data_IF_727435780309
#
_entry.id   IF_727435780309
#
_cell.length_a   1.000
_cell.length_b   1.000
_cell.length_c   1.000
_cell.angle_alpha   90.00
_cell.angle_beta   90.00
_cell.angle_gamma   90.00
#
_symmetry.space_group_name_H-M   'P 1'
#
loop_
_entity.id
_entity.type
_entity.pdbx_description
1 polymer ?
#
# COMPACT_ATOMS: atom_id res chain seq x y z
N UNK A 1 31.09 4.00 2.02
CA UNK A 1 29.56 4.43 1.96
C UNK A 1 28.33 4.08 0.87
N UNK A 2 27.31 3.27 1.39
CA UNK A 2 26.56 3.13 -0.01
C UNK A 2 25.65 4.21 -0.21
N UNK A 3 26.20 4.30 -1.75
CA UNK A 3 25.18 5.42 -1.69
C UNK A 3 23.73 5.07 -2.83
N UNK A 4 22.50 5.51 -2.28
CA UNK A 4 21.17 5.22 -3.08
C UNK A 4 20.49 6.03 -3.67
N UNK A 5 20.34 5.65 -5.41
CA UNK A 5 19.48 5.91 -5.84
C UNK A 5 17.74 5.68 -5.88
N UNK A 6 16.10 6.82 -5.68
CA UNK A 6 15.58 5.99 -5.38
C UNK A 6 14.55 7.15 -6.40
N UNK A 7 14.16 6.47 -7.36
CA UNK A 7 13.37 6.61 -8.93
C UNK A 7 11.89 6.45 -9.20
N UNK A 8 11.33 7.15 -8.32
CA UNK A 8 9.42 7.22 -8.44
C UNK A 8 8.54 8.57 -9.15
N UNK A 9 7.55 8.54 -9.35
CA UNK A 9 7.02 9.71 -9.38
C UNK A 9 5.36 9.65 -8.81
N UNK A 10 5.11 10.85 -8.52
CA UNK A 10 3.94 10.61 -8.17
C UNK A 10 3.17 12.32 -8.84
N UNK A 11 1.80 11.34 -8.74
CA UNK A 11 0.88 13.16 -9.82
C UNK A 11 -0.13 12.53 -9.35
N UNK A 12 -1.57 13.26 -9.49
CA UNK A 12 -2.94 13.26 -9.17
C UNK A 12 -3.34 12.24 -9.81
N UNK A 13 -2.71 11.30 -11.12
CA UNK A 13 -3.17 10.13 -12.19
C UNK A 13 -2.41 9.48 -11.41
N UNK A 14 -1.06 9.08 -10.91
CA UNK A 14 -0.45 8.23 -10.43
C UNK A 14 -0.68 7.89 -9.71
N UNK A 15 -1.30 8.48 -8.62
CA UNK A 15 -1.45 8.83 -6.58
C UNK A 15 0.19 8.98 -6.52
N UNK A 16 -0.21 8.61 -4.97
CA UNK A 16 1.08 8.50 -3.68
C UNK A 16 1.88 7.28 -3.60
N UNK A 17 1.59 6.23 -4.14
CA UNK A 17 1.65 4.74 -3.40
C UNK A 17 3.49 5.11 -3.62
N UNK A 18 3.85 5.06 -5.18
CA UNK A 18 5.23 4.89 -5.62
C UNK A 18 6.10 5.97 -4.32
N UNK A 19 6.11 7.18 -4.19
CA UNK A 19 6.63 8.04 -2.97
C UNK A 19 6.13 7.45 -1.80
N UNK A 20 5.14 6.82 -0.93
CA UNK A 20 5.18 6.15 -0.14
C UNK A 20 6.02 5.13 -0.06
N UNK A 21 6.06 4.18 -0.89
CA UNK A 21 6.92 2.83 -0.84
C UNK A 21 8.69 2.94 -0.97
N UNK A 22 9.05 4.68 -1.49
CA UNK A 22 10.37 5.51 -1.49
C UNK A 22 10.72 5.60 -0.26
N UNK A 23 9.74 6.57 0.30
CA UNK A 23 10.23 7.22 1.68
C UNK A 23 9.90 5.82 2.81
N UNK A 24 9.99 4.66 2.61
CA UNK A 24 10.18 3.45 3.43
C UNK A 24 11.13 3.02 2.81
N UNK A 25 11.80 2.95 1.77
CA UNK A 25 13.10 2.69 1.50
C UNK A 25 14.35 3.86 1.74
N UNK A 26 13.84 4.80 1.59
CA UNK A 26 14.92 6.13 2.76
C UNK A 26 15.23 5.86 3.97
N UNK A 27 13.86 6.04 4.74
CA UNK A 27 13.98 6.12 6.31
C UNK A 27 14.94 4.18 6.42
N UNK A 28 14.73 3.35 5.97
CA UNK A 28 15.63 2.12 6.44
C UNK A 28 17.00 2.13 5.81
N UNK A 29 17.45 2.88 4.87
CA UNK A 29 17.99 3.05 4.36
C UNK A 29 19.43 3.91 5.17
N UNK A 30 18.94 5.55 5.28
CA UNK A 30 19.04 6.45 6.24
C UNK A 30 19.65 5.77 7.28
N UNK A 31 18.49 5.22 8.40
CA UNK A 31 18.70 3.88 9.20
C UNK A 31 20.01 3.85 9.38
N UNK A 32 21.05 2.75 8.41
CA UNK A 32 21.94 2.11 7.89
C UNK A 32 23.05 3.06 7.48
N UNK A 33 22.92 4.22 7.80
CA UNK A 33 23.90 5.19 7.15
C UNK A 33 24.16 4.94 6.10
N UNK A 34 23.28 4.84 5.07
CA UNK A 34 23.23 5.52 3.64
C UNK A 34 23.13 6.19 3.09
N UNK A 35 23.96 6.59 2.26
CA UNK A 35 23.96 8.36 0.76
C UNK A 35 22.60 8.19 0.58
N UNK A 36 21.19 8.90 0.51
CA UNK A 36 20.17 8.57 -0.32
C UNK A 36 19.79 10.12 -0.95
N UNK A 37 19.38 9.56 -2.32
CA UNK A 37 18.79 10.85 -3.24
C UNK A 37 17.10 10.39 -3.90
N UNK A 38 16.46 11.26 -3.71
CA UNK A 38 15.10 10.74 -4.54
C UNK A 38 15.22 11.88 -6.11
N UNK A 39 15.31 10.90 -6.79
CA UNK A 39 14.89 11.71 -8.41
C UNK A 39 13.27 11.42 -8.60
N UNK A 40 12.58 12.46 -9.13
CA UNK A 40 11.28 12.54 -9.77
C UNK A 40 10.42 13.56 -9.21
N UNK A 41 8.70 13.27 -9.72
CA UNK A 41 8.05 14.28 -9.28
C UNK A 41 7.48 13.72 -7.76
N UNK A 42 6.92 14.56 -7.03
CA UNK A 42 6.26 14.33 -6.09
C UNK A 42 4.63 14.83 -5.94
N UNK A 43 4.33 15.54 -6.89
CA UNK A 43 2.76 16.11 -7.10
C UNK A 43 1.90 15.42 -6.44
N UNK A 44 1.23 15.98 -5.20
CA UNK A 44 -0.40 14.81 -4.74
C UNK A 44 0.61 14.00 -3.67
N UNK A 45 1.43 14.18 -3.26
CA UNK A 45 2.55 13.61 -2.42
C UNK A 45 3.04 14.35 -1.51
N UNK A 46 3.13 15.97 -1.85
CA UNK A 46 3.89 16.74 -0.68
C UNK A 46 4.27 16.17 0.88
N UNK A 47 2.68 15.40 1.27
CA UNK A 47 3.05 15.35 2.52
C UNK A 47 3.83 13.91 2.81
N UNK A 48 3.56 13.15 1.95
CA UNK A 48 4.70 12.36 1.98
C UNK A 48 6.43 12.45 1.54
N UNK A 49 6.67 13.66 1.01
CA UNK A 49 7.82 13.86 0.68
C UNK A 49 8.51 14.85 1.32
N UNK A 50 7.62 15.42 2.57
CA UNK A 50 7.94 16.05 3.39
C UNK A 50 9.37 15.48 4.24
N UNK A 51 8.58 13.78 4.25
CA UNK A 51 9.79 13.07 5.15
C UNK A 51 11.17 12.86 4.39
N UNK A 52 11.33 13.23 3.51
CA UNK A 52 13.10 13.38 2.85
C UNK A 52 13.72 14.29 3.19
N UNK A 53 13.06 15.62 3.25
CA UNK A 53 13.57 16.89 3.67
C UNK A 53 13.78 16.74 5.59
N UNK A 54 12.51 15.75 6.05
CA UNK A 54 13.32 15.61 7.57
C UNK A 54 14.73 14.23 7.99
N UNK A 55 14.73 13.10 6.74
CA UNK A 55 15.88 12.47 6.50
C UNK A 55 16.84 13.29 6.01
N UNK A 56 17.07 14.34 5.98
CA UNK A 56 18.17 14.81 5.08
C UNK A 56 18.27 14.20 3.56
N UNK A 57 17.36 13.57 2.57
CA UNK A 57 17.52 13.43 1.57
C UNK A 57 17.38 14.13 0.62
N UNK A 58 18.06 14.66 -0.53
CA UNK A 58 17.93 15.75 -1.44
C UNK A 58 16.76 14.56 -2.70
N UNK A 59 15.76 15.71 -2.83
CA UNK A 59 14.48 15.32 -3.66
C UNK A 59 15.19 16.12 -4.95
N UNK A 60 15.53 15.66 -6.04
CA UNK A 60 15.47 16.24 -7.58
C UNK A 60 14.71 15.61 -8.65
N UNK A 61 14.25 16.58 -9.58
CA UNK A 61 13.80 16.22 -11.08
C UNK A 61 13.97 15.07 -11.61
N UNK A 62 15.55 14.81 -11.76
CA UNK A 62 16.44 14.06 -12.28
C UNK A 62 17.60 14.07 -11.35
N UNK A 63 18.13 12.82 -11.97
CA UNK A 63 19.79 12.26 -11.59
C UNK A 63 20.82 11.09 -12.33
N UNK A 64 21.78 11.77 -12.84
CA UNK A 64 22.76 10.90 -13.62
C UNK A 64 22.46 9.34 -12.55
N UNK A 65 22.77 8.40 -13.15
CA UNK A 65 23.25 6.82 -12.55
C UNK A 65 24.63 6.55 -11.69
N UNK A 66 25.86 7.64 -12.50
CA UNK A 66 27.46 7.27 -11.68
C UNK A 66 27.41 7.77 -10.49
N UNK A 67 27.97 7.20 -9.98
CA UNK A 67 28.36 6.99 -8.42
C UNK A 67 27.43 7.10 -7.26
N UNK A 68 26.34 6.21 -8.00
CA UNK A 68 25.07 5.45 -6.89
C UNK A 68 25.75 4.04 -6.92
N UNK A 69 25.57 3.07 -5.96
CA UNK A 69 25.64 1.88 -5.65
C UNK A 69 24.20 0.96 -6.05
N UNK A 70 23.16 1.39 -6.18
CA UNK A 70 22.23 0.84 -6.31
C UNK A 70 21.28 2.17 -6.76
N UNK A 71 20.35 1.40 -7.47
CA UNK A 71 19.07 2.62 -7.78
C UNK A 71 17.91 1.48 -7.87
N UNK A 72 17.08 2.13 -7.08
CA UNK A 72 15.87 1.34 -6.60
C UNK A 72 14.67 2.51 -7.37
N UNK A 73 13.77 1.86 -8.52
CA UNK A 73 12.79 2.03 -9.57
C UNK A 73 11.71 1.50 -8.87
N UNK A 74 10.64 2.40 -9.06
CA UNK A 74 9.07 1.99 -8.96
C UNK A 74 8.66 2.80 -9.61
N UNK A 75 8.64 2.72 -11.46
CA UNK A 75 7.45 3.39 -12.21
C UNK A 75 7.11 2.56 -13.43
N UNK A 76 5.87 3.02 -13.81
CA UNK A 76 5.33 1.80 -14.60
C UNK A 76 5.80 2.28 -16.36
N UNK A 77 5.62 3.25 -16.31
CA UNK A 77 6.29 4.29 -17.41
C UNK A 77 7.70 4.07 -17.62
N UNK A 78 8.59 4.07 -17.28
CA UNK A 78 9.99 3.40 -17.46
C UNK A 78 10.36 2.35 -18.07
N UNK A 79 11.17 2.62 -19.05
CA UNK A 79 11.54 1.02 -19.99
C UNK A 79 12.61 0.61 -19.35
N UNK A 80 13.42 0.15 -20.39
CA UNK A 80 14.81 -1.13 -19.31
C UNK A 80 15.76 0.05 -19.78
N UNK A 81 16.00 -0.30 -17.86
CA UNK A 81 17.26 0.43 -17.69
C UNK A 81 18.31 -0.54 -16.96
N UNK A 82 18.68 -1.79 -16.68
CA UNK A 82 19.66 -2.41 -16.45
C UNK A 82 21.07 -2.21 -17.19
N UNK A 83 21.11 -2.05 -18.20
CA UNK A 83 22.19 -2.12 -19.28
C UNK A 83 23.03 -0.76 -18.92
N UNK A 84 22.18 0.36 -18.74
CA UNK A 84 22.34 1.79 -18.38
C UNK A 84 23.14 1.96 -17.47
N UNK A 85 21.91 1.57 -16.23
CA UNK A 85 22.55 1.41 -13.76
C UNK A 85 23.80 0.72 -14.11
N UNK A 86 23.99 -1.07 -14.53
CA UNK A 86 24.73 -1.34 -14.59
C UNK A 86 26.23 -1.00 -15.16
N UNK A 87 25.89 -0.29 -16.26
CA UNK A 87 27.20 0.03 -17.20
C UNK A 87 27.56 1.67 -16.38
N UNK A 88 26.74 2.09 -15.33
CA UNK A 88 27.44 3.14 -14.78
C UNK A 88 27.80 2.61 -13.11
N UNK A 89 27.89 1.19 -13.05
CA UNK A 89 28.47 0.43 -11.52
C UNK A 89 27.42 0.57 -10.57
N UNK A 90 26.38 0.42 -11.22
CA UNK A 90 25.21 0.22 -10.04
C UNK A 90 24.26 -1.01 -10.11
N UNK A 91 23.70 -1.14 -9.08
CA UNK A 91 22.73 -2.50 -9.36
C UNK A 91 21.04 -1.99 -9.24
N UNK A 92 20.58 -2.34 -10.50
CA UNK A 92 18.95 -1.85 -10.59
C UNK A 92 17.81 -2.88 -9.23
N UNK A 93 17.34 -2.45 -8.54
CA UNK A 93 16.19 -2.98 -7.66
C UNK A 93 14.71 -2.46 -8.66
N UNK A 94 14.44 -3.33 -8.97
CA UNK A 94 12.85 -3.32 -10.02
C UNK A 94 11.68 -3.32 -8.83
N UNK A 95 10.91 -2.33 -8.93
CA UNK A 95 9.92 -2.62 -7.88
C UNK A 95 8.51 -3.17 -8.86
N UNK A 96 7.79 -3.87 -8.91
CA UNK A 96 6.72 -4.38 -9.90
C UNK A 96 5.58 -5.04 -9.41
N UNK A 97 4.49 -4.54 -9.66
CA UNK A 97 3.42 -4.93 -9.49
C UNK A 97 2.55 -5.72 -10.48
N UNK A 98 2.72 -7.04 -10.38
CA UNK A 98 2.91 -8.20 -11.10
C UNK A 98 3.31 -8.26 -12.73
N UNK A 99 2.54 -7.55 -13.67
CA UNK A 99 3.01 -6.77 -15.27
C UNK A 99 3.34 -5.61 -15.21
N UNK A 100 2.64 -4.76 -14.64
CA UNK A 100 3.14 -3.49 -14.13
C UNK A 100 4.44 -2.62 -13.49
N UNK A 101 5.24 -2.08 -14.32
CA UNK A 101 6.37 -1.99 -14.26
C UNK A 101 7.48 -2.93 -14.13
N UNK A 102 7.68 -3.72 -14.77
CA UNK A 102 8.15 -5.06 -15.17
C UNK A 102 9.01 -4.89 -15.99
N UNK A 103 10.54 -4.70 -15.94
CA UNK A 103 11.85 -4.84 -16.34
C UNK A 103 12.57 -5.62 -16.19
N UNK A 104 13.89 -5.89 -17.06
CA UNK A 104 15.00 -7.10 -16.52
C UNK A 104 15.76 -5.96 -15.29
N UNK A 105 16.18 -6.89 -14.03
CA UNK A 105 16.87 -6.29 -13.22
C UNK A 105 17.61 -6.92 -12.09
N UNK A 106 18.85 -6.54 -11.66
CA UNK A 106 19.70 -7.65 -10.36
C UNK A 106 18.65 -8.34 -9.38
N UNK A 107 17.96 -6.97 -8.93
CA UNK A 107 16.85 -7.57 -7.63
C UNK A 107 15.68 -6.98 -8.38
N UNK A 108 14.60 -8.37 -8.66
CA UNK A 108 13.07 -7.60 -8.75
C UNK A 108 12.40 -7.79 -7.36
N UNK A 109 11.39 -7.17 -6.56
CA UNK A 109 10.63 -7.06 -5.63
C UNK A 109 9.41 -6.83 -6.50
N UNK A 110 8.63 -7.70 -5.92
CA UNK A 110 7.00 -7.87 -6.67
C UNK A 110 6.06 -8.62 -5.04
N UNK A 111 5.52 -7.26 -4.93
CA UNK A 111 4.52 -7.56 -3.66
C UNK A 111 3.11 -8.48 -3.65
N UNK A 112 2.90 -8.79 -4.43
CA UNK A 112 1.58 -9.35 -5.10
C UNK A 112 1.52 -10.69 -3.51
N UNK A 113 0.10 -10.22 -3.09
CA UNK A 113 -0.24 -11.94 -2.31
C UNK A 113 0.03 -13.07 -2.91
N UNK A 114 0.03 -13.24 -4.41
CA UNK A 114 -0.29 -14.26 -4.92
C UNK A 114 0.79 -14.12 -6.35
N UNK A 115 1.95 -14.29 -6.52
CA UNK A 115 2.47 -13.59 -7.37
C UNK A 115 2.40 -14.77 -8.54
N UNK A 116 2.01 -14.36 -9.62
CA UNK A 116 1.95 -14.80 -11.25
C UNK A 116 3.10 -15.19 -11.40
N UNK A 117 3.08 -16.66 -12.56
CA UNK A 117 4.47 -17.28 -12.88
C UNK A 117 5.12 -15.87 -13.78
N UNK A 118 6.34 -15.21 -13.41
CA UNK A 118 7.20 -14.69 -14.22
C UNK A 118 8.16 -15.27 -15.32
N UNK A 119 7.26 -14.29 -16.26
CA UNK A 119 8.92 -15.09 -17.31
C UNK A 119 10.24 -15.13 -17.29
N UNK A 120 10.93 -15.61 -17.62
CA UNK A 120 12.85 -15.44 -17.64
C UNK A 120 12.81 -14.01 -18.71
N UNK A 121 13.09 -13.33 -18.45
CA UNK A 121 13.66 -12.23 -19.25
C UNK A 121 15.64 -11.81 -18.91
N UNK A 122 16.41 -12.74 -17.83
CA UNK A 122 17.74 -12.12 -17.48
C UNK A 122 17.63 -11.63 -16.06
N UNK A 123 16.66 -11.15 -15.34
CA UNK A 123 16.45 -10.71 -14.23
C UNK A 123 17.13 -11.81 -13.13
N UNK A 124 17.86 -11.04 -12.14
CA UNK A 124 19.06 -11.84 -11.16
C UNK A 124 17.61 -12.36 -10.09
N UNK A 125 17.78 -11.70 -8.83
CA UNK A 125 17.14 -12.64 -7.90
C UNK A 125 15.74 -12.42 -8.04
N UNK A 126 14.56 -13.14 -8.07
CA UNK A 126 13.18 -12.72 -7.74
C UNK A 126 12.92 -12.80 -5.67
N UNK A 127 12.83 -11.13 -5.32
CA UNK A 127 11.89 -11.43 -4.17
C UNK A 127 10.66 -10.78 -3.97
N UNK A 128 9.67 -11.85 -3.94
CA UNK A 128 8.14 -12.25 -4.62
C UNK A 128 7.32 -12.41 -3.32
N UNK A 129 6.04 -11.78 -3.01
CA UNK A 129 5.15 -11.81 -2.16
C UNK A 129 4.91 -10.92 -1.34
N UNK A 130 3.87 -10.57 -0.30
CA UNK A 130 3.70 -9.15 0.33
C UNK A 130 4.35 -9.30 1.24
N UNK A 131 5.48 -10.64 1.85
CA UNK A 131 6.70 -10.10 2.82
C UNK A 131 7.92 -9.46 2.65
N UNK A 132 7.81 -8.55 1.23
CA UNK A 132 8.62 -7.91 0.65
C UNK A 132 7.81 -6.23 0.60
N UNK A 133 7.03 -6.22 0.69
CA UNK A 133 6.07 -4.83 0.83
C UNK A 133 6.86 -3.33 1.67
N UNK A 134 7.01 -2.56 0.72
CA UNK A 134 7.71 -1.28 1.82
C UNK A 134 6.99 -0.79 2.25
N UNK A 135 6.84 -0.74 3.41
CA UNK A 135 6.25 0.01 4.74
C UNK A 135 6.88 1.33 5.17
N UNK A 136 6.13 2.06 5.21
CA UNK A 136 6.92 3.14 6.63
C UNK A 136 6.55 2.89 7.63
N UNK A 137 8.29 3.12 7.95
CA UNK A 137 8.47 2.65 9.84
C UNK A 137 7.19 3.25 10.57
N UNK A 138 6.75 4.26 10.35
CA UNK A 138 5.65 4.97 11.29
C UNK A 138 4.36 3.57 11.23
N UNK A 139 3.94 2.47 10.44
CA UNK A 139 3.23 1.73 9.97
C UNK A 139 3.47 0.68 10.83
N UNK A 140 5.21 -0.15 10.61
CA UNK A 140 5.37 -1.13 11.63
C UNK A 140 5.68 -0.60 13.13
N UNK A 141 5.75 0.79 13.46
CA UNK A 141 5.79 0.90 14.85
C UNK A 141 4.12 0.93 15.79
N UNK A 142 3.64 0.91 14.87
CA UNK A 142 1.55 1.50 14.75
C UNK A 142 1.34 0.52 15.30
N UNK A 143 1.98 -1.02 14.05
CA UNK A 143 1.58 -2.07 14.53
C UNK A 143 1.70 -2.53 15.85
N UNK A 144 2.65 -2.12 16.78
CA UNK A 144 3.09 -2.75 17.35
C UNK A 144 2.56 -2.49 19.22
N UNK A 145 1.91 -1.28 18.64
CA UNK A 145 1.39 -0.74 19.45
C UNK A 145 -0.24 -0.91 19.74
N UNK A 146 -1.11 -1.06 18.63
CA UNK A 146 -2.28 -1.69 18.29
C UNK A 146 -2.46 -2.59 19.23
N UNK A 147 -3.83 -2.41 20.37
CA UNK A 147 -3.80 -3.57 20.97
C UNK A 147 -5.29 -3.81 20.15
N UNK A 148 -5.12 -5.33 19.71
CA UNK A 148 -6.44 -6.24 19.47
C UNK A 148 -7.65 -6.10 20.30
N UNK A 149 -8.05 -4.55 20.77
CA UNK A 149 -9.00 -5.07 21.03
C UNK A 149 -10.56 -5.64 20.98
N UNK A 150 -11.68 -5.28 21.33
CA UNK A 150 -12.83 -5.94 21.05
C UNK A 150 -13.35 -4.48 20.58
N UNK A 151 -14.02 -4.18 19.21
CA UNK A 151 -14.42 -3.28 18.96
C UNK A 151 -15.83 -2.75 19.99
N UNK A 152 -16.39 -1.50 19.84
CA UNK A 152 -17.43 -1.57 20.90
C UNK A 152 -18.54 -1.67 20.35
N UNK A 153 -20.00 -1.16 21.16
CA UNK A 153 -21.06 -1.27 20.90
C UNK A 153 -21.29 -0.50 19.54
N UNK A 154 -20.35 0.58 18.73
CA UNK A 154 -20.31 1.02 17.46
C UNK A 154 -19.06 0.72 16.75
N UNK A 155 -18.36 -0.28 16.41
CA UNK A 155 -17.42 0.32 15.42
C UNK A 155 -16.91 0.90 14.95
N UNK A 156 -15.76 1.45 15.04
CA UNK A 156 -14.78 2.36 13.58
C UNK A 156 -14.88 2.14 12.66
N UNK A 157 -15.43 2.63 11.63
CA UNK A 157 -15.05 2.39 10.17
C UNK A 157 -14.18 3.47 9.79
N UNK A 158 -13.19 2.90 8.69
CA UNK A 158 -12.31 3.79 7.96
C UNK A 158 -12.68 3.57 6.53
N UNK A 159 -13.07 4.42 5.76
CA UNK A 159 -13.31 3.87 4.24
C UNK A 159 -12.28 5.11 3.10
N UNK A 160 -11.21 3.94 2.56
CA UNK A 160 -9.92 4.71 1.81
C UNK A 160 -9.93 3.99 0.63
N UNK A 161 -10.14 4.57 -0.67
CA UNK A 161 -10.01 3.63 -1.95
C UNK A 161 -8.60 4.02 -2.59
N UNK A 162 -7.73 4.56 -1.88
CA UNK A 162 -6.33 4.82 -2.70
C UNK A 162 -6.38 6.54 -2.96
N UNK A 163 -5.56 6.91 -3.86
CA UNK A 163 -5.23 8.37 -3.53
C UNK A 163 -5.30 8.99 -4.97
N UNK A 164 -5.51 8.44 -6.00
CA UNK A 164 -5.13 8.54 -7.52
C UNK A 164 -6.28 9.20 -8.12
N UNK A 165 -7.69 8.57 -7.97
CA UNK A 165 -8.83 9.24 -8.87
C UNK A 165 -10.09 9.39 -8.24
N UNK A 166 -11.19 10.03 -8.24
CA UNK A 166 -12.09 10.85 -7.66
C UNK A 166 -13.22 9.05 -7.82
N UNK A 167 -13.12 8.24 -6.84
CA UNK A 167 -14.22 7.66 -6.34
C UNK A 167 -15.38 7.56 -5.86
N UNK A 168 -15.97 9.31 -5.95
CA UNK A 168 -16.96 9.35 -5.17
C UNK A 168 -18.50 8.05 -5.49
N UNK A 169 -18.86 7.85 -6.94
CA UNK A 169 -20.30 6.78 -7.05
C UNK A 169 -19.21 5.41 -6.24
N UNK A 170 -18.26 4.68 -6.39
CA UNK A 170 -18.00 3.95 -5.83
C UNK A 170 -18.15 3.93 -4.22
N UNK A 171 -17.82 5.06 -3.91
CA UNK A 171 -18.09 5.73 -2.08
C UNK A 171 -19.13 5.63 -1.64
N UNK A 172 -20.21 6.79 -3.10
CA UNK A 172 -21.50 6.51 -2.56
C UNK A 172 -22.48 4.87 -2.35
N UNK A 173 -21.74 3.95 -3.38
CA UNK A 173 -22.06 2.72 -3.38
C UNK A 173 -22.18 2.25 -2.23
N UNK A 174 -21.00 2.15 -1.07
CA UNK A 174 -20.32 1.57 -0.08
C UNK A 174 -21.15 2.19 1.22
N UNK A 175 -21.25 3.79 1.23
CA UNK A 175 -21.81 4.15 2.16
C UNK A 175 -23.58 3.65 1.86
N UNK A 176 -24.08 3.17 1.00
CA UNK A 176 -25.51 2.59 0.80
C UNK A 176 -25.48 1.31 1.42
N UNK A 177 -24.70 0.34 0.76
CA UNK A 177 -24.51 -0.83 1.75
C UNK A 177 -24.08 -0.61 3.28
N UNK A 178 -23.09 0.10 3.75
CA UNK A 178 -23.14 0.76 4.72
C UNK A 178 -24.45 0.90 5.82
N UNK A 179 -25.10 1.76 5.31
CA UNK A 179 -26.22 2.46 5.40
C UNK A 179 -26.84 0.80 5.67
N UNK A 180 -27.38 -0.14 5.34
CA UNK A 180 -28.47 -1.37 4.52
C UNK A 180 -27.99 -2.13 5.52
N UNK A 181 -26.37 -2.74 6.28
CA UNK A 181 -26.25 -3.36 7.48
C UNK A 181 -27.08 -3.28 8.11
N UNK A 182 -28.17 -1.98 8.81
CA UNK A 182 -28.71 -1.79 10.29
C UNK A 182 -27.51 -1.46 11.28
N UNK A 183 -26.32 -2.02 11.20
CA UNK A 183 -25.94 -1.82 12.20
C UNK A 183 -25.59 -0.66 12.65
N UNK A 184 -24.73 -0.58 14.24
CA UNK A 184 -24.37 0.91 14.70
C UNK A 184 -22.66 1.05 14.31
N UNK A 185 -22.07 2.05 13.77
CA UNK A 185 -20.92 2.44 13.22
C UNK A 185 -20.67 3.97 13.33
N UNK A 186 -19.60 4.14 13.40
CA UNK A 186 -18.45 5.87 13.03
C UNK A 186 -18.18 5.38 11.86
N UNK A 187 -18.13 5.98 10.62
CA UNK A 187 -17.28 5.63 9.44
C UNK A 187 -16.89 7.36 9.38
N UNK A 188 -15.59 6.76 9.12
CA UNK A 188 -14.29 8.35 8.63
C UNK A 188 -14.33 7.88 6.91
N UNK A 189 -14.69 8.50 5.82
CA UNK A 189 -14.57 8.37 4.69
C UNK A 189 -13.58 9.46 4.14
N UNK A 190 -12.42 8.68 3.69
CA UNK A 190 -11.85 9.51 2.62
C UNK A 190 -11.60 9.53 1.49
N UNK A 191 -12.35 10.35 0.88
CA UNK A 191 -12.76 10.78 -0.79
C UNK A 191 -12.14 11.61 -1.40
N UNK A 192 -11.96 11.99 -2.42
CA UNK A 192 -11.68 12.98 -3.38
C UNK A 192 -12.68 13.34 -4.15
N UNK A 193 -13.42 14.62 -4.16
CA UNK A 193 -15.15 14.73 -4.87
C UNK A 193 -15.93 14.61 -3.58
N UNK A 194 -17.41 14.62 -4.30
CA UNK A 194 -18.66 14.34 -3.78
C UNK A 194 -19.19 13.56 -3.94
N UNK A 195 -19.41 12.64 -2.96
CA UNK A 195 -19.94 11.01 -2.87
C UNK A 195 -21.50 11.79 -2.09
N UNK A 196 -22.21 10.76 -3.11
CA UNK A 196 -23.83 10.88 -2.17
C UNK A 196 -24.27 9.96 -1.12
N UNK A 197 -24.11 11.30 0.20
CA UNK A 197 -24.05 10.10 1.26
C UNK A 197 -25.52 9.89 1.99
N UNK A 198 -26.00 8.65 2.32
CA UNK A 198 -27.48 8.43 2.32
C UNK A 198 -27.68 9.07 4.00
N UNK A 199 -28.76 9.21 4.02
CA UNK A 199 -29.46 9.56 5.51
C UNK A 199 -29.20 8.30 6.32
N UNK A 200 -28.27 8.62 7.76
CA UNK A 200 -28.22 7.39 8.26
C UNK A 200 -29.28 7.12 8.89
N UNK A 201 -29.05 5.69 9.66
CA UNK A 201 -30.20 5.18 10.46
C UNK A 201 -29.36 5.53 12.32
N UNK A 202 -30.65 5.32 13.18
CA UNK A 202 -30.06 5.28 14.72
C UNK A 202 -28.73 4.67 14.61
N UNK A 203 -27.80 5.27 15.42
CA UNK A 203 -26.77 4.99 15.53
C UNK A 203 -25.66 4.64 14.96
N UNK A 204 -25.95 5.11 13.20
CA UNK A 204 -24.83 5.63 11.98
C UNK A 204 -24.26 6.84 12.11
N UNK A 205 -23.22 7.15 11.68
CA UNK A 205 -22.48 8.08 11.63
C UNK A 205 -21.73 8.18 10.26
N UNK A 206 -21.58 9.08 9.67
CA UNK A 206 -21.04 9.31 8.01
C UNK A 206 -19.93 10.56 8.54
N UNK A 207 -18.52 10.39 8.30
CA UNK A 207 -17.85 12.10 8.71
C UNK A 207 -16.95 11.92 6.98
N UNK A 208 -17.16 12.59 5.92
CA UNK A 208 -16.65 12.44 5.07
C UNK A 208 -15.54 14.30 5.11
N UNK A 209 -14.21 13.32 4.48
CA UNK A 209 -13.09 13.96 4.51
C UNK A 209 -11.97 13.94 3.08
N UNK A 210 -11.23 14.50 2.63
CA UNK A 210 -10.35 14.62 1.88
C UNK A 210 -9.23 13.83 2.41
N UNK A 211 -8.21 12.66 1.41
CA UNK A 211 -7.66 11.84 2.18
C UNK A 211 -6.09 13.33 2.31
N UNK A 212 -5.68 12.69 3.79
CA UNK A 212 -4.34 13.83 3.87
C UNK A 212 -3.43 12.37 4.91
N UNK A 213 -2.77 13.75 5.80
CA UNK A 213 -1.67 13.11 6.27
C UNK A 213 -1.70 12.51 7.77
N UNK A 214 -3.20 12.40 8.34
CA UNK A 214 -3.65 11.80 9.14
C UNK A 214 -4.29 10.29 8.85
N UNK A 215 -3.92 9.92 7.83
CA UNK A 215 -4.45 8.40 7.37
C UNK A 215 -4.21 7.33 8.75
N UNK A 216 -2.65 7.41 9.45
CA UNK A 216 -2.29 6.41 9.84
C UNK A 216 -2.90 6.53 11.29
N UNK A 217 -3.44 7.49 11.74
CA UNK A 217 -3.70 7.57 13.42
C UNK A 217 -5.47 7.28 12.88
N UNK A 218 -5.97 7.40 11.67
CA UNK A 218 -7.38 6.87 11.30
C UNK A 218 -7.50 5.55 11.56
N UNK A 219 -6.31 4.64 10.65
CA UNK A 219 -6.27 3.39 10.75
C UNK A 219 -5.91 2.78 12.26
N UNK A 220 -5.25 3.29 12.68
CA UNK A 220 -4.70 3.02 14.35
C UNK A 220 -6.03 2.38 15.11
N UNK A 221 -7.06 3.40 15.04
CA UNK A 221 -8.19 3.54 15.96
C UNK A 221 -9.33 2.75 15.38
N UNK A 222 -9.20 2.44 13.75
CA UNK A 222 -9.93 1.58 12.78
C UNK A 222 -10.21 -0.10 13.19
N UNK A 223 -11.76 -0.52 13.68
CA UNK A 223 -11.98 -1.77 13.93
C UNK A 223 -12.29 -2.38 12.48
N UNK A 224 -12.88 -1.88 11.17
CA UNK A 224 -12.88 -2.27 10.22
C UNK A 224 -12.58 -1.32 9.07
N UNK A 225 -11.67 -1.78 8.23
CA UNK A 225 -11.14 -0.61 6.59
C UNK A 225 -12.39 -1.34 5.78
N UNK A 226 -12.78 -0.17 4.76
CA UNK A 226 -13.22 -0.66 3.87
C UNK A 226 -11.66 0.31 2.32
N UNK A 227 -11.66 -0.71 1.61
CA UNK A 227 -10.46 -0.62 0.87
C UNK A 227 -10.16 -1.29 -0.11
N UNK A 228 -9.61 -0.71 -1.26
CA UNK A 228 -9.27 -0.92 -2.63
C UNK A 228 -7.86 -2.35 -2.68
N UNK A 229 -8.09 -3.19 -3.44
CA UNK A 229 -6.69 -4.04 -3.80
C UNK A 229 -5.95 -3.44 -4.21
N UNK A 230 -5.08 -2.77 -2.97
CA UNK A 230 -3.97 -1.75 -3.83
C UNK A 230 -2.93 -1.85 -2.00
N UNK A 231 -1.76 -0.78 -2.81
CA UNK A 231 -0.83 -0.58 -1.16
C UNK A 231 -0.72 -0.29 -0.47
N UNK A 232 -2.40 0.25 0.09
CA UNK A 232 -3.43 0.43 1.75
C UNK A 232 -3.33 -0.71 1.67
N UNK A 233 -4.50 -1.51 0.83
CA UNK A 233 -4.23 -3.22 1.79
C UNK A 233 -3.02 -3.93 2.11
N UNK A 234 -1.61 -3.33 1.66
CA UNK A 234 -0.63 -4.08 2.42
C UNK A 234 -0.04 -3.39 3.96
N UNK A 235 -0.61 -2.14 4.09
CA UNK A 235 -0.76 -1.28 5.28
C UNK A 235 -1.49 -1.72 6.26
N UNK A 236 -3.05 -1.53 5.50
CA UNK A 236 -3.76 -2.44 6.74
C UNK A 236 -3.34 -3.64 7.45
N UNK A 237 -2.82 -4.61 6.37
CA UNK A 237 -3.08 -5.94 6.45
C UNK A 237 -1.81 -6.16 8.12
N UNK A 238 -0.66 -5.13 7.63
CA UNK A 238 0.49 -4.55 8.68
C UNK A 238 0.21 -4.80 9.75
N UNK A 239 -0.53 -3.76 10.17
CA UNK A 239 -1.47 -3.15 11.27
C UNK A 239 -2.34 -4.59 11.64
N UNK A 240 -2.91 -5.25 10.96
CA UNK A 240 -3.93 -6.14 11.62
C UNK A 240 -5.41 -5.62 11.69
N UNK A 241 -5.54 -4.50 10.99
CA UNK A 241 -6.81 -4.32 10.58
C UNK A 241 -7.63 -4.68 9.65
N UNK A 242 -8.66 -5.62 10.13
CA UNK A 242 -10.14 -6.44 9.69
C UNK A 242 -10.33 -5.55 8.16
N UNK A 243 -10.24 -6.09 7.04
CA UNK A 243 -10.53 -5.36 5.70
C UNK A 243 -11.66 -5.88 4.78
N UNK A 244 -12.39 -4.87 4.60
CA UNK A 244 -13.36 -5.33 3.50
C UNK A 244 -12.79 -4.63 2.64
N UNK A 245 -12.55 -6.00 1.15
CA UNK A 245 -11.63 -5.48 0.20
C UNK A 245 -13.16 -5.20 -1.35
N UNK A 246 -12.64 -4.29 -1.61
CA UNK A 246 -13.37 -3.99 -3.12
C UNK A 246 -12.54 -3.67 -4.46
N UNK A 247 -13.04 -4.32 -5.48
CA UNK A 247 -12.26 -4.73 -6.43
C UNK A 247 -13.03 -3.68 -7.41
N UNK A 248 -11.66 -2.88 -7.62
CA UNK A 248 -12.59 -1.33 -8.20
C UNK A 248 -11.93 -1.24 -9.95
N UNK A 249 -11.14 -1.43 -10.14
CA UNK A 249 -10.54 -1.69 -11.91
C UNK A 249 -10.05 -3.27 -11.59
N UNK A 250 -9.94 -3.61 -13.38
CA UNK A 250 -10.01 -4.76 -14.17
C UNK A 250 -8.41 -5.25 -13.50
N UNK A 251 -7.34 -4.62 -13.69
CA UNK A 251 -5.80 -4.97 -12.66
C UNK A 251 -5.72 -5.15 -11.49
N UNK A 252 -6.53 -4.82 -10.61
CA UNK A 252 -6.67 -5.04 -9.11
C UNK A 252 -7.43 -7.25 -8.93
N UNK A 253 -7.94 -7.50 -10.17
CA UNK A 253 -8.30 -8.98 -10.29
C UNK A 253 -7.71 -9.68 -8.91
N UNK A 254 -6.48 -9.91 -9.37
CA UNK A 254 -5.49 -10.89 -9.18
C UNK A 254 -5.41 -10.82 -7.79
N UNK A 255 -4.90 -9.74 -7.31
CA UNK A 255 -5.03 -9.16 -6.09
C UNK A 255 -6.28 -8.94 -5.33
N UNK A 256 -7.53 -8.67 -5.74
CA UNK A 256 -8.41 -8.82 -5.06
C UNK A 256 -8.92 -10.60 -4.67
N UNK A 257 -8.54 -11.46 -5.26
CA UNK A 257 -8.64 -13.14 -5.24
C UNK A 257 -7.91 -13.07 -4.53
N UNK A 258 -6.83 -13.35 -4.54
CA UNK A 258 -5.19 -13.63 -3.31
C UNK A 258 -6.05 -13.03 -1.76
N UNK A 259 -6.05 -11.97 -2.13
CA UNK A 259 -6.01 -11.46 -0.54
C UNK A 259 -7.50 -12.18 0.11
N UNK A 260 -8.88 -12.33 -0.25
CA UNK A 260 -9.67 -13.37 -0.05
C UNK A 260 -9.86 -14.10 0.22
N UNK A 261 -8.82 -15.30 -1.12
CA UNK A 261 -8.87 -16.89 -0.76
C UNK A 261 -7.59 -17.36 0.75
N UNK A 262 -6.91 -16.14 0.71
CA UNK A 262 -6.33 -16.36 1.49
C UNK A 262 -6.44 -15.57 2.71
N UNK A 263 -7.78 -15.32 3.05
CA UNK A 263 -8.18 -14.58 4.28
C UNK A 263 -7.51 -13.76 4.90
N UNK A 264 -7.08 -12.73 3.90
CA UNK A 264 -6.29 -11.43 4.67
C UNK A 264 -7.35 -10.09 4.77
N UNK A 265 -8.55 -10.44 3.53
CA UNK A 265 -9.63 -9.56 3.73
C UNK A 265 -11.06 -10.33 3.38
N UNK A 266 -12.29 -9.66 3.68
CA UNK A 266 -13.73 -9.99 3.27
C UNK A 266 -13.57 -9.47 1.57
N UNK A 267 -14.19 -10.37 0.90
CA UNK A 267 -14.82 -9.82 -0.37
C UNK A 267 -16.20 -8.92 -0.45
N UNK A 268 -15.76 -7.69 -1.00
CA UNK A 268 -17.03 -6.86 -1.57
C UNK A 268 -17.62 -7.35 -2.80
N UNK A 269 -16.62 -7.96 -3.81
CA UNK A 269 -17.44 -8.02 -5.05
C UNK A 269 -16.52 -6.64 -5.75
N UNK A 270 -16.91 -6.71 -6.92
CA UNK A 270 -16.49 -5.54 -8.06
C UNK A 270 -17.19 -4.29 -7.83
N UNK A 271 -16.84 -3.41 -8.26
CA UNK A 271 -17.42 -1.69 -7.73
C UNK A 271 -18.79 -1.52 -8.27
N UNK A 272 -18.71 -1.79 -9.87
CA UNK A 272 -19.76 -2.05 -10.46
C UNK A 272 -20.73 -2.79 -10.27
N UNK A 273 -20.78 -4.10 -9.07
CA UNK A 273 -21.80 -5.12 -8.47
C UNK A 273 -21.65 -5.47 -7.24
N UNK A 274 -21.87 -4.02 -6.22
CA UNK A 274 -22.06 -3.86 -4.76
C UNK A 274 -23.11 -4.83 -4.51
N UNK A 275 -23.69 -5.45 -4.21
CA UNK A 275 -25.06 -5.97 -4.35
C UNK A 275 -25.54 -6.56 -2.77
N UNK A 276 -26.73 -7.25 -2.06
CA UNK A 276 -26.65 -7.55 -1.23
C UNK A 276 -25.90 -8.43 -0.43
N UNK A 277 -25.10 -9.05 -0.98
CA UNK A 277 -23.77 -9.74 -0.39
C UNK A 277 -22.45 -9.05 0.47
N UNK A 278 -22.57 -7.50 -0.42
CA UNK A 278 -21.68 -6.91 0.05
C UNK A 278 -21.99 -6.45 1.35
N UNK A 279 -23.20 -5.95 1.32
CA UNK A 279 -23.97 -5.41 2.78
C UNK A 279 -24.58 -7.00 3.73
N UNK A 280 -24.31 -7.69 3.23
CA UNK A 280 -23.86 -9.07 4.55
C UNK A 280 -22.42 -9.30 4.53
N UNK A 281 -21.56 -9.01 3.95
CA UNK A 281 -20.01 -9.29 4.38
C UNK A 281 -19.85 -8.21 5.37
N UNK A 282 -20.33 -6.51 4.82
CA UNK A 282 -20.00 -5.54 6.19
C UNK A 282 -21.12 -5.97 7.36
N UNK A 283 -22.05 -6.34 7.26
CA UNK A 283 -22.90 -6.50 8.41
C UNK A 283 -21.79 -8.33 9.15
N UNK A 284 -22.05 -8.68 9.06
CA UNK A 284 -20.95 -9.70 9.63
C UNK A 284 -19.23 -9.10 9.96
N UNK A 285 -19.00 -8.38 9.34
CA UNK A 285 -17.60 -7.51 9.88
C UNK A 285 -17.66 -6.14 11.05
N UNK A 286 -19.18 -6.02 11.05
CA UNK A 286 -19.91 -5.20 12.20
C UNK A 286 -19.88 -5.69 13.72
N UNK A 287 -20.49 -7.06 13.05
CA UNK A 287 -20.88 -7.93 13.72
C UNK A 287 -20.51 -9.12 14.98
N UNK A 288 -19.32 -9.64 14.65
CA UNK A 288 -18.44 -10.96 14.32
C UNK A 288 -17.05 -10.43 14.62
N UNK A 289 -16.99 -10.44 15.77
CA UNK A 289 -15.71 -10.02 16.35
C UNK A 289 -14.35 -11.32 16.09
N UNK A 290 -15.17 -12.49 15.82
CA UNK A 290 -14.12 -13.93 15.69
C UNK A 290 -13.86 -13.83 14.17
N UNK A 291 -14.72 -13.39 13.11
CA UNK A 291 -14.39 -13.12 11.72
C UNK A 291 -13.37 -12.16 11.70
N UNK A 292 -13.54 -10.65 12.62
CA UNK A 292 -12.59 -9.84 12.57
C UNK A 292 -11.02 -10.36 13.11
N UNK A 293 -11.25 -10.95 14.22
CA UNK A 293 -9.64 -11.68 14.73
C UNK A 293 -9.16 -12.30 13.39
N UNK A 294 -9.88 -13.29 13.09
CA UNK A 294 -9.26 -14.29 12.04
C UNK A 294 -8.64 -13.64 11.03
N UNK A 295 -9.20 -12.51 10.40
CA UNK A 295 -8.45 -11.91 9.07
C UNK A 295 -7.25 -10.95 9.59
N UNK A 296 -6.93 -10.63 10.97
CA UNK A 296 -6.39 -10.00 11.58
C UNK A 296 -4.93 -10.46 11.65
N UNK A 297 -5.29 -11.61 12.52
CA UNK A 297 -4.15 -13.07 12.71
C UNK A 297 -3.71 -13.14 11.36
N UNK A 298 -4.53 -13.28 10.32
CA UNK A 298 -3.53 -14.20 9.57
C UNK A 298 -3.15 -12.95 7.99
N UNK A 299 -3.87 -11.54 8.53
CA UNK A 299 -3.09 -10.57 7.98
C UNK A 299 -1.70 -9.88 8.40
N UNK A 300 -1.62 -10.24 9.78
CA UNK A 300 -0.30 -9.48 10.44
C UNK A 300 0.68 -10.94 10.33
N UNK A 301 0.27 -11.84 10.18
CA UNK A 301 1.40 -13.07 9.91
C UNK A 301 2.17 -12.94 8.12
N UNK A 302 1.46 -12.84 7.14
CA UNK A 302 1.39 -12.61 5.97
C UNK A 302 2.76 -10.84 5.80
N UNK A 303 2.04 -10.10 6.30
CA UNK A 303 2.86 -8.61 6.11
C UNK A 303 3.45 -8.32 7.74
N UNK A 304 4.53 -8.48 7.60
CA UNK A 304 5.57 -7.96 9.07
C UNK A 304 6.04 -6.96 9.39
N UNK A 305 5.86 -5.64 7.70
CA UNK A 305 6.75 -4.88 8.07
C UNK A 305 8.31 -4.79 7.72
N UNK A 306 8.81 -5.55 7.60
CA UNK A 306 10.47 -5.94 7.84
C UNK A 306 10.71 -6.32 6.15
N UNK A 307 9.91 -5.72 5.32
CA UNK A 307 10.08 -5.80 3.68
C UNK A 307 11.02 -5.16 3.19
N UNK A 308 11.43 -3.97 3.41
CA UNK A 308 12.20 -2.94 3.00
C UNK A 308 13.94 -3.25 3.17
N UNK A 309 13.74 -4.18 4.88
CA UNK A 309 15.39 -4.37 5.02
C UNK A 309 15.45 -5.96 4.74
N UNK A 310 14.77 -6.75 3.60
CA UNK A 310 15.08 -7.96 3.49
C UNK A 310 15.51 -7.53 1.84
N UNK A 311 14.87 -6.42 1.45
CA UNK A 311 15.59 -5.80 0.17
C UNK A 311 16.55 -5.41 0.38
N UNK A 312 17.01 -4.51 1.24
CA UNK A 312 18.78 -3.64 1.44
C UNK A 312 19.88 -4.95 1.99
N UNK A 313 19.10 -5.63 2.88
CA UNK A 313 20.40 -6.67 3.08
C UNK A 313 20.62 -7.74 1.90
N UNK A 314 19.61 -7.85 0.97
CA UNK A 314 20.11 -8.18 -0.16
C UNK A 314 20.75 -7.77 -0.98
N UNK A 315 20.38 -6.43 -1.52
CA UNK A 315 21.20 -5.56 -1.99
C UNK A 315 22.71 -5.68 -1.60
N UNK A 316 23.00 -5.30 -0.36
CA UNK A 316 24.09 -5.40 0.31
C UNK A 316 25.35 -6.44 -0.10
N UNK A 317 24.39 -7.57 -0.16
CA UNK A 317 25.16 -9.36 -0.64
C UNK A 317 25.38 -9.42 -2.08
N UNK A 318 24.39 -8.63 -2.75
CA UNK A 318 24.82 -8.99 -3.96
C UNK A 318 25.82 -7.96 -4.48
N UNK A 319 26.33 -7.14 -3.86
CA UNK A 319 27.60 -5.98 -4.11
C UNK A 319 28.71 -6.63 -3.52
N UNK A 320 28.67 -7.50 -2.43
CA UNK A 320 30.06 -7.80 -2.24
C UNK A 320 29.80 -9.18 -2.49
N UNK A 321 29.45 -9.70 -3.46
CA UNK A 321 29.91 -10.75 -4.23
C UNK A 321 30.09 -10.63 -5.91
N UNK A 322 30.10 -9.25 -5.89
CA UNK A 322 30.98 -8.65 -7.55
C UNK A 322 32.43 -7.97 -6.72
#
# INVERSE_FOLDING_TARGET
>A
MTRLLLRADASPSIGAGHVARMVAYAERAVARGWEVVFAGRVDNAEWLAARFAELSVPVVPSAPFEGFDAVVVDHYGLGELREEINAAGALLVSIEDDVFGRRAADLVVDCAFEPRPRPGDGSGELLRGARYAPLREAFVRAREKRSQGSAGERPRITVVLGGGAEWADTVSALLRALRDTRAPFEADVLVRGEPTVPEPLPGQEFRIAPPGPGLLDLLVETDVAISAAGVTLLELCCLGVPTAVVRLVENQDAGYRAAVDLGLAAGLGSADALDGRATETLRGLLSDSAVRNGLSVTSMALVDGRGVDRVLDRLEKTRMAE
#
